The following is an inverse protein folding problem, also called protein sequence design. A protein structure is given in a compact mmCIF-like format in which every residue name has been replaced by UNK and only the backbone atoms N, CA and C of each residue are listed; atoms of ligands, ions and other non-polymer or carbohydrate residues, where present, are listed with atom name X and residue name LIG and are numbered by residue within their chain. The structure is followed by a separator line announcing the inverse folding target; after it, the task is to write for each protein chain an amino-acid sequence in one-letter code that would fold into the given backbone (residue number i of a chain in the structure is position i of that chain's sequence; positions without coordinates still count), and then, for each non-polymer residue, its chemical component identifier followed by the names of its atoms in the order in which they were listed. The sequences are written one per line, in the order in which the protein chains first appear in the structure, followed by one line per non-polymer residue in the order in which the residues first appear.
data_IF_294129351564
#
_entry.id   IF_294129351564
#
_cell.length_a   1.000
_cell.length_b   1.000
_cell.length_c   1.000
_cell.angle_alpha   90.00
_cell.angle_beta   90.00
_cell.angle_gamma   90.00
#
_symmetry.space_group_name_H-M   'P 1'
#
loop_
_entity.id
_entity.type
_entity.pdbx_description
1 polymer ?
#
# COMPACT_ATOMS: atom_id res chain seq x y z
N UNK A 1 33.44 -22.69 -25.00
CA UNK A 1 32.33 -22.64 -25.82
C UNK A 1 31.82 -21.72 -24.56
N UNK A 2 31.10 -20.71 -25.09
CA UNK A 2 30.38 -19.59 -24.48
C UNK A 2 28.84 -20.52 -24.12
N UNK A 3 28.58 -20.87 -22.84
CA UNK A 3 27.26 -21.04 -22.76
C UNK A 3 26.48 -19.56 -22.89
N UNK A 4 25.52 -19.70 -23.72
CA UNK A 4 24.38 -19.24 -24.19
C UNK A 4 23.17 -19.61 -23.05
N UNK A 5 23.87 -19.14 -21.27
CA UNK A 5 22.58 -18.76 -20.81
C UNK A 5 21.49 -18.24 -21.05
N UNK A 6 20.22 -18.96 -20.75
CA UNK A 6 19.02 -18.71 -21.56
C UNK A 6 18.37 -17.55 -20.75
N UNK A 7 18.54 -15.90 -21.19
CA UNK A 7 17.66 -15.40 -20.19
C UNK A 7 16.22 -15.66 -20.34
N UNK A 8 16.14 -15.78 -19.15
CA UNK A 8 14.79 -16.23 -18.19
C UNK A 8 14.56 -14.72 -17.76
N UNK A 9 13.22 -13.99 -18.54
CA UNK A 9 12.80 -13.12 -18.39
C UNK A 9 11.43 -12.59 -17.28
N UNK A 10 11.55 -11.89 -16.60
CA UNK A 10 9.84 -11.53 -15.45
C UNK A 10 9.64 -10.10 -16.42
N UNK A 11 8.55 -10.53 -17.05
CA UNK A 11 8.22 -9.20 -17.29
C UNK A 11 6.74 -8.44 -16.79
N UNK A 12 6.83 -6.86 -16.49
CA UNK A 12 5.83 -6.27 -15.38
C UNK A 12 5.41 -5.52 -15.98
N UNK A 13 4.11 -5.34 -16.11
CA UNK A 13 3.28 -3.94 -16.38
C UNK A 13 1.60 -3.47 -15.27
N UNK A 14 1.35 -2.60 -15.43
CA UNK A 14 0.33 -2.54 -14.62
C UNK A 14 -0.55 -1.88 -15.41
N UNK A 15 -2.01 -1.79 -14.34
CA UNK A 15 -3.51 -1.48 -14.68
C UNK A 15 -3.98 -0.42 -13.84
N UNK A 16 -4.97 0.30 -14.01
CA UNK A 16 -5.46 1.27 -13.12
C UNK A 16 -4.87 2.47 -12.88
N UNK A 17 -3.57 3.29 -13.30
CA UNK A 17 -2.91 4.38 -12.97
C UNK A 17 -4.12 5.59 -12.91
N UNK A 18 -4.22 5.96 -13.55
CA UNK A 18 -5.15 7.08 -13.84
C UNK A 18 -7.01 7.04 -13.94
N UNK A 19 -7.18 6.11 -13.55
CA UNK A 19 -9.16 5.80 -12.63
C UNK A 19 -9.25 6.65 -11.26
N UNK A 20 -10.14 6.87 -11.49
CA UNK A 20 -10.49 8.05 -10.28
C UNK A 20 -11.18 7.14 -9.07
N UNK A 21 -11.23 6.03 -9.34
CA UNK A 21 -11.72 4.96 -8.54
C UNK A 21 -11.18 3.64 -9.03
N UNK A 22 -11.05 2.85 -7.48
CA UNK A 22 -11.00 1.50 -7.87
C UNK A 22 -9.20 0.92 -7.64
N UNK A 23 -8.64 -0.07 -7.60
CA UNK A 23 -7.53 -0.37 -7.19
C UNK A 23 -6.52 -0.59 -8.43
N UNK A 24 -5.15 0.25 -7.93
CA UNK A 24 -4.04 -0.36 -8.89
C UNK A 24 -3.32 -1.60 -9.00
N UNK A 25 -3.39 -2.32 -9.86
CA UNK A 25 -2.78 -3.40 -10.38
C UNK A 25 -1.83 -3.93 -10.86
N UNK A 26 -0.52 -4.61 -10.85
CA UNK A 26 0.33 -5.16 -11.33
C UNK A 26 1.02 -6.76 -11.46
N UNK A 27 0.92 -6.85 -12.67
CA UNK A 27 1.32 -7.98 -13.13
C UNK A 27 2.57 -8.59 -13.34
N UNK A 28 2.79 -9.70 -12.69
CA UNK A 28 4.29 -10.11 -12.88
C UNK A 28 4.55 -11.79 -13.57
N UNK A 29 4.66 -11.84 -14.82
CA UNK A 29 5.11 -12.79 -14.90
C UNK A 29 6.50 -13.81 -15.95
N UNK A 30 6.65 -14.65 -15.71
CA UNK A 30 7.90 -15.36 -16.20
C UNK A 30 7.22 -16.83 -17.25
N UNK A 31 7.54 -16.51 -18.21
CA UNK A 31 6.98 -17.44 -19.79
C UNK A 31 7.77 -18.60 -19.64
N UNK A 32 9.24 -18.38 -19.31
CA UNK A 32 10.38 -19.55 -19.44
C UNK A 32 10.46 -20.25 -20.82
N UNK A 33 9.99 -19.66 -22.18
CA UNK A 33 10.14 -20.21 -23.42
C UNK A 33 8.21 -21.24 -23.26
N UNK A 34 7.73 -20.87 -23.10
CA UNK A 34 6.15 -20.87 -22.98
C UNK A 34 5.47 -20.24 -24.17
N UNK A 35 5.09 -20.68 -24.94
CA UNK A 35 4.19 -20.24 -26.38
C UNK A 35 2.86 -19.97 -25.61
N UNK A 36 1.85 -18.86 -25.52
CA UNK A 36 0.51 -18.80 -25.70
C UNK A 36 0.15 -18.34 -26.96
N UNK A 37 -1.06 -18.76 -27.51
CA UNK A 37 -1.76 -18.77 -28.90
C UNK A 37 -2.30 -17.44 -28.81
N UNK A 38 -2.04 -16.48 -29.80
CA UNK A 38 -2.67 -15.10 -29.74
C UNK A 38 -2.30 -14.35 -28.46
N UNK A 39 -1.17 -14.09 -27.86
CA UNK A 39 -0.37 -13.43 -27.02
C UNK A 39 0.07 -12.51 -28.17
N UNK A 40 0.01 -11.62 -27.82
CA UNK A 40 -0.14 -9.90 -28.77
C UNK A 40 0.05 -8.23 -28.11
N UNK A 41 -0.15 -7.63 -28.38
CA UNK A 41 -0.09 -6.40 -27.89
C UNK A 41 -0.84 -6.16 -27.21
N UNK A 42 -0.99 -6.42 -25.93
CA UNK A 42 -2.43 -6.11 -25.08
C UNK A 42 -3.69 -4.92 -25.59
N UNK A 43 -3.34 -3.95 -26.16
CA UNK A 43 -3.52 -2.82 -26.14
C UNK A 43 -4.48 -2.71 -27.54
N UNK A 44 -4.33 -3.94 -28.87
CA UNK A 44 -4.71 -4.03 -29.99
C UNK A 44 -5.66 -5.51 -29.37
N UNK A 45 -5.81 -6.21 -28.40
CA UNK A 45 -6.64 -7.05 -28.39
C UNK A 45 -7.76 -6.55 -27.40
N UNK A 46 -9.20 -7.25 -28.38
CA UNK A 46 -10.67 -6.90 -27.61
C UNK A 46 -10.68 -7.23 -26.11
N UNK A 47 -11.71 -6.57 -25.07
CA UNK A 47 -11.88 -7.11 -23.78
C UNK A 47 -12.04 -8.65 -23.67
N UNK A 48 -12.88 -8.95 -24.93
CA UNK A 48 -13.25 -10.46 -24.94
C UNK A 48 -12.29 -11.48 -24.79
N UNK A 49 -10.90 -11.10 -26.36
CA UNK A 49 -9.71 -11.48 -25.81
C UNK A 49 -9.09 -11.61 -25.04
N UNK A 50 -8.60 -10.99 -24.57
CA UNK A 50 -7.64 -10.51 -22.96
C UNK A 50 -8.55 -11.45 -22.13
N UNK A 51 -9.94 -11.40 -22.16
CA UNK A 51 -10.77 -12.30 -20.79
C UNK A 51 -10.28 -13.74 -20.85
N UNK A 52 -10.14 -14.27 -22.76
CA UNK A 52 -9.81 -15.60 -22.68
C UNK A 52 -8.21 -15.91 -22.76
N UNK A 53 -7.76 -14.73 -22.74
CA UNK A 53 -6.31 -15.23 -22.22
C UNK A 53 -5.48 -15.61 -21.34
N UNK A 54 -6.34 -14.34 -19.98
CA UNK A 54 -5.51 -14.47 -18.67
C UNK A 54 -5.74 -15.90 -17.99
N UNK A 55 -6.53 -15.94 -18.05
CA UNK A 55 -6.71 -18.04 -17.74
C UNK A 55 -5.59 -18.49 -18.12
N UNK A 56 -5.50 -18.44 -19.42
CA UNK A 56 -4.33 -19.41 -20.38
C UNK A 56 -2.91 -18.93 -20.04
N UNK A 57 -2.25 -17.75 -19.59
CA UNK A 57 -1.26 -17.18 -19.26
C UNK A 57 -1.10 -17.50 -17.87
N UNK A 58 -2.15 -17.94 -17.04
CA UNK A 58 -2.15 -17.62 -15.41
C UNK A 58 -1.69 -19.32 -15.22
N UNK A 59 -2.44 -20.50 -16.12
CA UNK A 59 -1.76 -21.60 -16.38
C UNK A 59 -1.33 -21.96 -17.07
N UNK A 60 -0.38 -21.81 -17.88
CA UNK A 60 0.47 -21.82 -18.93
C UNK A 60 2.14 -21.32 -18.53
N UNK A 61 2.05 -20.34 -17.63
CA UNK A 61 3.49 -19.54 -17.29
C UNK A 61 4.12 -20.30 -16.57
N UNK A 62 5.86 -20.21 -16.52
CA UNK A 62 6.27 -20.70 -15.43
C UNK A 62 5.76 -20.14 -14.09
N UNK A 63 5.31 -18.69 -13.70
CA UNK A 63 5.09 -18.07 -12.54
C UNK A 63 4.14 -17.04 -13.18
N UNK A 64 3.07 -16.73 -12.77
CA UNK A 64 2.44 -15.37 -13.11
C UNK A 64 1.87 -15.09 -11.66
N UNK A 65 1.93 -13.79 -11.38
CA UNK A 65 1.68 -13.28 -9.85
C UNK A 65 0.86 -12.09 -10.32
N UNK A 66 -0.08 -11.00 -9.37
CA UNK A 66 -0.72 -10.26 -9.39
C UNK A 66 -0.26 -9.17 -7.80
N UNK A 67 0.13 -8.18 -8.29
CA UNK A 67 0.38 -7.15 -6.93
C UNK A 67 -0.91 -5.78 -6.86
N UNK A 68 -1.72 -5.84 -5.81
CA UNK A 68 -2.44 -5.15 -5.55
C UNK A 68 -2.24 -4.34 -4.69
N UNK A 69 -2.95 -2.57 -5.08
CA UNK A 69 -2.81 -1.52 -3.97
C UNK A 69 -4.49 -1.01 -3.81
N UNK A 70 -4.96 -0.80 -3.05
CA UNK A 70 -6.30 -0.70 -2.80
C UNK A 70 -6.32 1.33 -3.38
N UNK A 71 -7.40 1.76 -3.84
CA UNK A 71 -7.97 2.94 -3.49
C UNK A 71 -7.19 3.57 -2.25
N UNK A 72 -7.75 3.34 -1.11
CA UNK A 72 -7.33 4.09 0.11
C UNK A 72 -5.52 4.17 0.36
N UNK A 73 -4.81 3.09 0.29
CA UNK A 73 -3.83 2.51 0.32
C UNK A 73 -2.80 3.42 -1.03
N UNK A 74 -3.46 3.45 -2.00
CA UNK A 74 -2.85 4.80 -3.03
C UNK A 74 -2.73 6.10 -2.30
N UNK A 75 -3.99 6.51 -2.05
CA UNK A 75 -4.33 8.17 -1.42
C UNK A 75 -3.64 8.67 -0.30
N UNK A 76 -3.01 7.32 0.78
CA UNK A 76 -2.06 7.29 1.82
C UNK A 76 -0.96 7.72 1.61
N UNK A 77 -0.34 6.87 0.36
CA UNK A 77 1.49 6.81 -0.08
C UNK A 77 1.52 7.58 -1.44
N UNK A 78 0.43 7.93 -2.01
CA UNK A 78 0.39 8.55 -3.46
C UNK A 78 0.51 7.83 -4.62
N UNK A 79 0.77 7.95 -5.98
CA UNK A 79 0.80 6.92 -7.23
C UNK A 79 2.22 6.47 -7.36
N UNK A 80 3.45 7.04 -7.06
CA UNK A 80 4.78 6.71 -7.50
C UNK A 80 5.37 5.62 -6.12
N UNK A 81 4.46 5.89 -5.04
CA UNK A 81 4.48 4.22 -4.30
C UNK A 81 3.76 3.20 -4.38
N UNK A 82 2.53 3.61 -4.53
CA UNK A 82 1.75 2.17 -4.74
C UNK A 82 1.94 1.54 -6.03
N UNK A 83 2.49 2.03 -6.84
CA UNK A 83 3.15 1.56 -8.03
C UNK A 83 4.81 0.48 -7.42
N UNK A 84 5.30 1.08 -6.82
CA UNK A 84 6.16 0.28 -5.98
C UNK A 84 5.77 -0.53 -5.07
N UNK A 85 4.72 -0.62 -4.18
CA UNK A 85 4.30 -1.52 -3.54
C UNK A 85 3.67 -2.71 -4.27
N UNK A 86 2.55 -2.19 -4.94
CA UNK A 86 2.06 -3.03 -6.41
C UNK A 86 3.28 -3.92 -7.25
N UNK A 87 4.15 -3.50 -7.05
CA UNK A 87 5.28 -4.16 -8.09
C UNK A 87 5.77 -5.00 -6.91
N UNK A 88 6.43 -4.89 -5.79
CA UNK A 88 6.90 -5.45 -5.07
C UNK A 88 6.27 -6.44 -4.23
N UNK A 89 5.00 -6.24 -3.90
CA UNK A 89 3.76 -7.89 -3.99
C UNK A 89 4.02 -8.90 -5.57
N UNK A 90 3.55 -8.49 -6.20
CA UNK A 90 3.59 -9.14 -7.84
C UNK A 90 5.16 -9.79 -7.62
N UNK A 91 5.76 -9.23 -7.77
CA UNK A 91 7.45 -9.60 -7.77
C UNK A 91 7.68 -10.80 -7.09
N UNK A 92 7.19 -10.48 -5.25
CA UNK A 92 7.76 -11.32 -4.17
C UNK A 92 6.88 -12.74 -4.30
N UNK A 93 5.60 -13.07 -4.72
CA UNK A 93 4.91 -14.08 -5.16
C UNK A 93 5.58 -14.78 -6.52
N UNK A 94 6.83 -14.33 -7.23
CA UNK A 94 7.32 -15.31 -8.05
C UNK A 94 8.32 -16.14 -7.66
N UNK A 95 8.23 -17.40 -7.24
CA UNK A 95 9.04 -18.55 -6.57
C UNK A 95 10.01 -19.25 -7.80
N UNK A 96 10.11 -19.00 -8.73
CA UNK A 96 10.77 -19.33 -10.11
C UNK A 96 12.23 -18.55 -10.06
N UNK A 97 13.21 -19.11 -10.57
CA UNK A 97 14.48 -18.26 -11.43
C UNK A 97 14.48 -17.48 -12.38
N UNK A 98 14.72 -16.31 -12.41
CA UNK A 98 14.53 -15.39 -13.84
C UNK A 98 16.18 -14.37 -13.13
N UNK A 99 16.41 -13.84 -14.51
CA UNK A 99 18.05 -13.43 -14.51
C UNK A 99 17.75 -11.96 -15.20
N UNK A 100 16.99 -11.49 -15.57
CA UNK A 100 16.02 -10.64 -15.94
C UNK A 100 14.90 -9.78 -15.80
N UNK A 101 14.41 -8.60 -15.36
CA UNK A 101 12.91 -7.99 -14.88
C UNK A 101 13.12 -6.85 -16.35
N UNK A 102 12.17 -6.62 -17.08
CA UNK A 102 11.12 -5.68 -17.57
C UNK A 102 10.32 -4.89 -17.32
N UNK A 103 10.18 -3.85 -16.90
CA UNK A 103 8.96 -3.15 -17.05
C UNK A 103 8.77 -2.16 -17.80
N UNK A 104 7.35 -2.35 -18.13
CA UNK A 104 6.57 -1.50 -19.45
C UNK A 104 6.62 0.11 -18.24
N UNK A 105 7.50 0.98 -19.81
CA UNK A 105 7.62 2.53 -18.76
C UNK A 105 9.05 2.60 -18.66
N UNK A 106 9.25 3.89 -18.10
CA UNK A 106 10.56 4.60 -17.71
C UNK A 106 10.96 4.42 -16.66
N UNK A 107 10.23 3.82 -15.64
CA UNK A 107 10.15 3.80 -14.37
C UNK A 107 10.87 3.09 -13.78
N UNK A 108 11.62 2.58 -13.05
CA UNK A 108 12.22 1.60 -11.93
C UNK A 108 11.48 1.77 -10.92
N UNK A 109 10.45 0.48 -10.72
CA UNK A 109 9.74 0.41 -9.68
C UNK A 109 10.07 -0.10 -8.39
N UNK A 110 11.75 -1.17 -9.04
CA UNK A 110 11.66 -2.12 -7.53
C UNK A 110 13.33 -1.42 -7.52
N UNK A 111 13.81 0.14 -7.72
CA UNK A 111 15.11 1.01 -7.47
C UNK A 111 15.22 0.62 -5.90
N UNK A 112 15.91 0.90 -5.61
CA UNK A 112 16.48 0.63 -3.79
C UNK A 112 16.20 -0.75 -3.17
N UNK A 113 15.87 -1.81 -4.24
CA UNK A 113 16.05 -3.16 -3.62
C UNK A 113 16.49 -4.08 -4.12
N UNK A 114 16.85 -4.99 -3.56
CA UNK A 114 17.86 -6.17 -3.73
C UNK A 114 17.84 -6.63 -5.47
N UNK A 115 16.52 -6.40 -5.89
CA UNK A 115 16.34 -6.76 -7.43
C UNK A 115 16.61 -5.35 -8.31
N UNK A 116 16.53 -4.62 -8.22
CA UNK A 116 16.46 -2.92 -8.57
C UNK A 116 17.47 -2.71 -9.40
N UNK A 117 19.09 -4.04 -9.40
CA UNK A 117 19.79 -3.74 -10.43
C UNK A 117 19.63 -4.75 -11.51
N UNK A 118 18.64 -5.53 -11.04
CA UNK A 118 18.20 -6.41 -12.57
C UNK A 118 17.54 -5.96 -13.70
N UNK A 119 16.43 -4.76 -13.51
CA UNK A 119 15.55 -4.08 -13.59
C UNK A 119 16.56 -3.46 -15.32
N UNK A 120 15.44 -3.84 -16.72
CA UNK A 120 15.43 -2.74 -17.39
C UNK A 120 14.02 -2.00 -18.01
N UNK A 121 13.95 -0.90 -18.13
CA UNK A 121 12.67 0.08 -17.99
C UNK A 121 12.90 -0.53 -19.57
N UNK A 122 11.77 -0.11 -20.18
CA UNK A 122 11.57 -0.46 -21.76
C UNK A 122 10.17 0.42 -21.98
N UNK A 123 9.73 1.56 -22.78
CA UNK A 123 8.61 2.08 -22.75
C UNK A 123 8.07 1.04 -24.28
N UNK A 124 6.63 0.39 -23.96
CA UNK A 124 6.00 0.10 -24.83
C UNK A 124 6.30 -1.30 -25.12
N UNK A 125 7.08 -2.05 -23.76
CA UNK A 125 7.64 -3.20 -23.79
C UNK A 125 6.29 -4.16 -23.73
N UNK A 126 5.14 -3.85 -23.27
CA UNK A 126 3.96 -4.84 -23.58
C UNK A 126 3.63 -4.81 -25.24
N UNK A 127 3.68 -4.56 -25.84
CA UNK A 127 4.15 -4.43 -27.23
C UNK A 127 5.33 -5.54 -28.26
N UNK A 128 6.43 -5.57 -27.31
CA UNK A 128 7.56 -6.01 -28.18
C UNK A 128 7.92 -7.36 -27.70
N UNK A 129 7.76 -7.41 -25.71
CA UNK A 129 7.86 -8.77 -25.00
C UNK A 129 6.85 -9.19 -24.30
N UNK A 130 6.71 -10.89 -24.80
CA UNK A 130 5.86 -11.71 -24.46
C UNK A 130 5.68 -12.05 -22.83
N UNK A 131 6.51 -11.44 -22.20
CA UNK A 131 6.13 -11.79 -20.81
C UNK A 131 5.33 -10.56 -20.31
N UNK A 132 5.93 -9.45 -20.71
CA UNK A 132 4.81 -7.99 -20.30
C UNK A 132 4.04 -7.69 -21.14
N UNK A 133 3.64 -8.30 -21.77
CA UNK A 133 2.12 -8.37 -22.89
C UNK A 133 1.36 -9.56 -22.07
N UNK A 134 2.04 -10.31 -21.60
CA UNK A 134 0.97 -11.39 -20.40
C UNK A 134 0.69 -10.55 -18.92
N UNK A 135 1.98 -9.95 -18.91
CA UNK A 135 1.82 -9.30 -17.33
C UNK A 135 0.36 -8.00 -17.44
N UNK A 136 0.77 -7.51 -18.58
CA UNK A 136 -0.15 -6.42 -18.90
C UNK A 136 -1.78 -7.22 -19.15
N UNK A 137 -1.86 -7.96 -19.99
CA UNK A 137 -3.15 -8.78 -19.82
C UNK A 137 -3.55 -9.17 -18.73
N UNK A 138 -3.00 -9.78 -17.35
CA UNK A 138 -3.98 -9.90 -16.73
C UNK A 138 -4.22 -9.13 -15.27
N UNK A 139 -3.18 -8.15 -15.46
CA UNK A 139 -3.40 -6.82 -14.49
C UNK A 139 -4.96 -5.99 -14.59
N UNK A 140 -4.86 -6.38 -16.32
CA UNK A 140 -5.97 -5.78 -17.17
C UNK A 140 -7.19 -6.46 -16.60
N UNK A 141 -7.50 -7.80 -17.10
CA UNK A 141 -8.36 -8.21 -16.93
C UNK A 141 -9.21 -8.56 -15.40
N UNK A 142 -8.03 -8.38 -14.45
CA UNK A 142 -8.07 -8.59 -13.28
C UNK A 142 -8.59 -7.31 -12.19
N UNK A 143 -8.20 -6.64 -12.70
CA UNK A 143 -8.95 -4.94 -12.39
C UNK A 143 -10.55 -4.88 -13.34
N UNK A 144 -10.46 -5.21 -14.41
CA UNK A 144 -11.59 -4.95 -15.16
C UNK A 144 -12.84 -6.07 -14.44
N UNK A 145 -12.49 -6.57 -13.90
CA UNK A 145 -13.07 -8.11 -12.93
C UNK A 145 -13.41 -7.36 -12.02
N UNK A 146 -12.72 -6.84 -11.03
CA UNK A 146 -12.82 -6.21 -9.65
C UNK A 146 -13.57 -5.17 -10.09
N UNK A 147 -13.79 -4.20 -11.07
CA UNK A 147 -14.69 -3.16 -11.09
C UNK A 147 -15.76 -3.48 -12.13
N UNK A 148 -15.88 -4.19 -12.23
CA UNK A 148 -17.19 -5.41 -12.52
C UNK A 148 -18.32 -5.34 -11.21
N UNK A 149 -17.49 -5.94 -10.60
CA UNK A 149 -17.99 -7.03 -9.31
C UNK A 149 -18.33 -5.46 -8.30
N UNK A 150 -18.21 -4.28 -8.29
CA UNK A 150 -18.51 -3.46 -7.89
C UNK A 150 -19.56 -2.76 -8.12
N UNK A 151 -20.20 -3.27 -9.21
CA UNK A 151 -21.38 -2.99 -9.61
C UNK A 151 -22.43 -3.85 -8.62
N UNK A 152 -22.39 -4.75 -7.87
CA UNK A 152 -23.05 -5.48 -7.55
C UNK A 152 -23.22 -4.69 -5.93
N UNK A 153 -22.08 -4.02 -5.66
CA UNK A 153 -22.56 -3.09 -4.11
C UNK A 153 -22.28 -1.64 -4.51
N UNK A 154 -22.45 -1.12 -5.77
CA UNK A 154 -22.20 0.63 -6.20
C UNK A 154 -23.36 0.76 -7.32
N UNK A 155 -24.86 0.30 -7.99
CA UNK A 155 -24.79 -0.35 -9.09
C UNK A 155 -24.93 0.87 -9.49
N UNK A 156 -25.25 2.42 -8.68
CA UNK A 156 -25.27 3.49 -9.77
C UNK A 156 -24.22 4.11 -10.27
N UNK A 157 -23.14 3.73 -9.84
CA UNK A 157 -21.85 4.11 -10.79
C UNK A 157 -21.55 3.37 -11.91
N UNK A 158 -22.03 2.31 -12.07
CA UNK A 158 -21.34 1.65 -13.38
C UNK A 158 -20.24 1.50 -13.69
N UNK A 159 -19.59 0.95 -12.67
CA UNK A 159 -17.75 1.04 -12.94
C UNK A 159 -17.78 -0.08 -13.59
N UNK A 160 -18.06 -1.43 -13.74
CA UNK A 160 -17.90 -1.97 -14.52
C UNK A 160 -17.85 -1.77 -16.50
N UNK A 161 -18.58 -0.71 -16.94
CA UNK A 161 -18.47 0.48 -17.79
C UNK A 161 -17.46 1.29 -18.10
N UNK A 162 -16.80 1.50 -17.22
CA UNK A 162 -15.84 2.70 -17.64
C UNK A 162 -14.76 2.08 -16.46
N UNK A 163 -14.55 1.18 -15.80
CA UNK A 163 -13.75 1.18 -14.79
C UNK A 163 -12.98 2.24 -13.65
N UNK A 164 -13.59 2.62 -13.09
CA UNK A 164 -13.47 3.45 -12.58
C UNK A 164 -12.86 5.03 -13.48
N UNK A 165 -12.89 5.15 -14.70
CA UNK A 165 -12.21 6.18 -15.46
C UNK A 165 -13.27 7.47 -15.04
N UNK A 166 -12.99 8.38 -15.29
CA UNK A 166 -13.57 9.86 -15.32
C UNK A 166 -14.32 10.03 -16.45
N UNK A 167 -15.84 9.08 -16.82
CA UNK A 167 -16.56 9.77 -18.16
C UNK A 167 -17.73 10.44 -17.28
N UNK A 168 -18.26 11.09 -18.52
CA UNK A 168 -19.27 12.03 -17.89
C UNK A 168 -20.71 11.26 -17.34
N UNK A 169 -20.98 9.89 -17.10
CA UNK A 169 -21.83 9.41 -16.04
C UNK A 169 -20.89 9.08 -15.02
N UNK A 170 -19.29 8.53 -14.77
CA UNK A 170 -19.26 8.35 -13.76
C UNK A 170 -19.26 10.11 -12.58
N UNK A 171 -18.88 10.99 -13.39
CA UNK A 171 -19.11 12.46 -12.60
C UNK A 171 -20.17 12.37 -12.40
N UNK A 172 -21.34 12.65 -13.37
CA UNK A 172 -23.08 12.30 -12.89
C UNK A 172 -23.30 11.39 -11.36
N UNK A 173 -22.72 10.18 -11.78
CA UNK A 173 -23.31 9.43 -10.28
C UNK A 173 -22.45 9.80 -8.90
N UNK A 174 -21.27 10.65 -9.13
CA UNK A 174 -20.62 11.45 -7.91
C UNK A 174 -21.52 12.85 -7.66
N UNK A 175 -22.05 13.18 -8.51
CA UNK A 175 -22.75 14.46 -7.76
C UNK A 175 -23.94 14.47 -7.53
N UNK A 176 -24.84 13.15 -7.99
CA UNK A 176 -25.89 12.27 -7.45
C UNK A 176 -25.79 11.96 -6.02
N UNK A 177 -24.52 10.47 -5.81
CA UNK A 177 -24.71 9.82 -5.17
C UNK A 177 -23.85 9.94 -3.79
N UNK A 178 -22.86 11.09 -4.15
CA UNK A 178 -21.26 11.61 -3.87
C UNK A 178 -20.38 10.47 -4.15
N UNK A 179 -19.04 10.18 -3.48
CA UNK A 179 -17.80 9.42 -3.32
C UNK A 179 -18.37 7.79 -2.49
N UNK A 180 -17.63 6.91 -2.87
CA UNK A 180 -17.92 5.61 -2.25
C UNK A 180 -16.36 5.58 -1.60
N UNK A 181 -15.76 4.62 -0.90
CA UNK A 181 -14.49 4.32 -0.92
C UNK A 181 -13.04 3.80 -1.69
N UNK A 182 -14.37 3.84 -2.93
CA UNK A 182 -13.44 3.20 -4.01
C UNK A 182 -12.88 4.22 -4.87
N UNK A 183 -13.24 5.19 -4.15
CA UNK A 183 -12.90 6.64 -5.21
C UNK A 183 -11.31 7.07 -4.38
N UNK A 184 -10.42 7.73 -5.06
CA UNK A 184 -8.89 7.91 -4.98
C UNK A 184 -9.22 9.77 -4.57
N UNK A 185 -9.28 9.62 -3.16
CA UNK A 185 -9.66 11.37 -2.64
C UNK A 185 -8.25 11.99 -2.43
N UNK A 186 -7.09 11.85 -2.82
CA UNK A 186 -6.01 12.20 -3.50
C UNK A 186 -5.70 12.86 -5.06
N UNK A 187 -7.28 12.41 -5.84
CA UNK A 187 -7.07 12.65 -7.33
C UNK A 187 -7.80 14.10 -7.85
N UNK A 188 -7.73 14.85 -8.08
CA UNK A 188 -7.63 16.65 -8.08
C UNK A 188 -9.41 16.42 -8.48
N UNK A 189 -9.89 15.61 -9.33
CA UNK A 189 -11.45 15.63 -9.87
C UNK A 189 -12.49 15.11 -8.50
N UNK A 190 -11.65 14.14 -7.53
CA UNK A 190 -12.47 13.83 -6.43
C UNK A 190 -11.93 14.36 -5.14
N UNK A 191 -10.55 15.09 -4.85
CA UNK A 191 -10.74 15.75 -4.08
C UNK A 191 -11.26 16.47 -3.20
N UNK A 192 -12.33 17.25 -3.75
CA UNK A 192 -13.58 18.59 -3.77
C UNK A 192 -14.51 17.63 -2.50
N UNK A 193 -14.85 16.03 -3.24
CA UNK A 193 -15.81 15.46 -2.61
C UNK A 193 -14.98 14.47 -1.02
N UNK A 194 -14.08 14.77 -0.75
CA UNK A 194 -13.41 14.12 -0.15
C UNK A 194 -14.00 14.12 1.95
N UNK A 195 -14.59 15.56 1.76
CA UNK A 195 -15.20 15.37 3.04
C UNK A 195 -16.95 14.63 2.92
N UNK A 196 -17.34 14.27 2.10
CA UNK A 196 -18.73 13.61 1.83
C UNK A 196 -18.12 11.91 2.53
N UNK A 197 -17.58 11.22 2.39
CA UNK A 197 -17.06 10.17 2.79
C UNK A 197 -17.60 9.70 4.27
N UNK A 198 -18.74 9.11 4.52
CA UNK A 198 -19.23 8.18 5.89
C UNK A 198 -17.54 8.36 6.86
N UNK A 199 -17.63 8.33 7.76
CA UNK A 199 -16.98 7.52 9.11
C UNK A 199 -17.40 6.55 9.46
N UNK A 200 -17.15 5.77 8.37
CA UNK A 200 -17.86 4.46 8.50
C UNK A 200 -16.45 3.63 8.55
N UNK A 201 -16.57 2.14 9.36
CA UNK A 201 -15.56 0.95 9.52
C UNK A 201 -15.64 1.31 8.34
N UNK A 202 -14.18 0.71 7.64
CA UNK A 202 -14.19 0.54 6.15
C UNK A 202 -13.08 -0.73 6.57
N UNK A 203 -12.40 -1.46 7.35
CA UNK A 203 -11.70 -2.27 7.43
C UNK A 203 -12.23 -3.38 8.27
N UNK A 204 -12.69 -4.81 7.80
CA UNK A 204 -12.31 -5.91 7.94
C UNK A 204 -12.03 -6.87 6.74
N UNK A 205 -10.52 -6.58 6.42
CA UNK A 205 -9.35 -6.55 5.69
C UNK A 205 -8.50 -7.43 6.57
N UNK A 206 -8.09 -8.50 6.56
CA UNK A 206 -6.80 -9.48 7.41
C UNK A 206 -5.41 -8.91 6.25
N UNK A 207 -4.59 -8.23 6.97
CA UNK A 207 -3.36 -8.13 6.09
C UNK A 207 -2.91 -9.21 6.34
N UNK A 208 -3.13 -10.35 5.66
CA UNK A 208 -1.85 -11.30 5.33
C UNK A 208 -0.63 -11.34 5.41
N UNK A 209 -0.01 -12.42 5.95
CA UNK A 209 1.28 -12.43 6.44
C UNK A 209 1.87 -12.01 5.44
N UNK A 210 1.92 -12.34 4.46
CA UNK A 210 2.79 -12.24 3.26
C UNK A 210 4.09 -10.69 2.89
N UNK A 211 2.99 -9.38 3.36
CA UNK A 211 4.11 -8.38 2.86
C UNK A 211 4.89 -8.53 3.93
N UNK A 212 5.36 -9.07 4.81
CA UNK A 212 6.37 -9.09 5.68
C UNK A 212 7.71 -9.49 4.61
N UNK A 213 7.44 -10.43 4.12
CA UNK A 213 8.78 -11.01 3.73
C UNK A 213 9.00 -10.28 1.98
N UNK A 214 7.64 -9.46 1.40
CA UNK A 214 7.92 -8.53 0.65
C UNK A 214 9.03 -7.41 0.77
N UNK A 215 8.77 -7.13 1.65
CA UNK A 215 9.46 -5.37 2.20
C UNK A 215 11.19 -5.88 2.54
N UNK A 216 11.30 -6.73 3.10
CA UNK A 216 12.70 -7.32 3.59
C UNK A 216 13.73 -7.80 2.43
N UNK A 217 12.75 -7.76 1.02
CA UNK A 217 14.05 -7.57 -0.08
C UNK A 217 14.56 -6.26 -0.30
N UNK A 218 13.97 -4.80 0.12
CA UNK A 218 13.99 -3.38 -0.13
C UNK A 218 15.02 -2.66 0.81
N UNK A 219 15.84 -3.25 1.89
CA UNK A 219 16.35 -2.74 2.52
C UNK A 219 17.75 -1.96 2.14
N UNK A 220 18.27 -0.85 1.99
CA UNK A 220 19.73 -0.17 2.20
C UNK A 220 19.73 0.91 2.35
N UNK A 221 20.20 1.45 3.51
CA UNK A 221 19.86 2.92 4.04
C UNK A 221 20.06 3.11 5.00
N UNK A 222 20.99 4.01 5.81
CA UNK A 222 21.53 4.61 7.05
C UNK A 222 20.65 5.66 7.52
N UNK A 223 20.47 5.92 8.72
CA UNK A 223 19.68 6.67 9.74
C UNK A 223 20.10 7.97 9.99
N UNK A 224 19.85 9.12 9.83
CA UNK A 224 20.19 10.00 11.02
C UNK A 224 18.73 10.71 11.92
N UNK A 225 19.47 10.84 13.02
CA UNK A 225 18.47 11.95 13.77
C UNK A 225 17.72 13.42 14.26
N UNK A 226 17.50 14.28 14.34
CA UNK A 226 17.40 15.68 13.95
C UNK A 226 17.71 15.77 15.49
N UNK A 227 17.73 17.02 15.86
CA UNK A 227 17.84 17.84 17.21
C UNK A 227 17.02 18.69 17.19
N UNK A 228 16.91 19.12 18.76
CA UNK A 228 15.46 19.55 19.19
C UNK A 228 15.89 21.15 19.62
N UNK A 229 15.34 22.24 19.18
CA UNK A 229 15.53 23.45 19.89
C UNK A 229 14.09 24.04 20.16
N UNK A 230 13.99 25.21 21.70
CA UNK A 230 13.18 25.43 22.62
C UNK A 230 12.47 26.37 22.31
N UNK A 231 11.12 26.78 22.46
CA UNK A 231 10.73 27.82 22.96
C UNK A 231 9.07 27.93 23.29
N UNK A 232 8.37 27.78 24.09
CA UNK A 232 6.77 28.58 24.81
C UNK A 232 5.83 27.68 24.55
N UNK A 233 5.10 27.06 25.48
CA UNK A 233 3.78 26.44 25.71
C UNK A 233 2.88 26.22 24.73
N UNK A 234 2.46 25.98 23.60
CA UNK A 234 2.09 25.73 22.58
C UNK A 234 1.08 24.36 22.73
N UNK A 235 0.04 24.19 21.87
CA UNK A 235 -0.47 22.71 21.68
C UNK A 235 0.47 21.60 21.37
N UNK A 236 1.19 22.02 20.65
CA UNK A 236 2.21 21.21 19.75
C UNK A 236 3.28 20.97 21.29
N UNK A 237 3.49 22.04 22.44
CA UNK A 237 4.42 21.19 23.67
C UNK A 237 3.88 20.32 24.52
N UNK A 238 2.50 20.51 24.82
CA UNK A 238 1.14 19.46 25.64
C UNK A 238 1.40 18.01 24.50
N UNK A 239 1.37 18.12 23.63
CA UNK A 239 1.79 16.80 22.72
C UNK A 239 2.74 16.36 23.02
N UNK A 240 4.06 17.29 22.80
CA UNK A 240 5.76 16.24 23.26
C UNK A 240 5.27 15.92 24.57
N UNK A 241 5.07 16.46 25.54
CA UNK A 241 5.15 16.46 26.75
C UNK A 241 3.89 14.81 27.10
N UNK A 242 2.85 14.50 26.44
CA UNK A 242 1.91 13.96 26.41
C UNK A 242 2.85 12.44 25.93
N UNK A 243 3.60 12.85 24.50
CA UNK A 243 4.21 11.53 24.50
C UNK A 243 5.23 11.10 24.88
N UNK A 244 6.10 12.25 25.66
CA UNK A 244 7.22 12.04 27.18
C UNK A 244 6.65 11.20 27.72
N UNK A 245 5.76 11.46 28.61
CA UNK A 245 4.61 10.88 29.93
C UNK A 245 5.11 9.31 29.38
N UNK A 246 3.97 9.33 27.88
CA UNK A 246 3.40 7.62 27.24
C UNK A 246 4.59 7.12 27.01
N UNK A 247 5.17 7.51 26.93
CA UNK A 247 6.52 6.64 26.51
C UNK A 247 7.65 6.33 27.71
N UNK A 248 7.68 7.15 28.97
CA UNK A 248 8.28 6.75 30.32
C UNK A 248 7.25 5.52 30.91
N UNK A 249 5.83 5.45 30.67
CA UNK A 249 4.97 4.77 31.35
C UNK A 249 5.12 3.33 30.65
N UNK A 250 5.43 3.29 29.18
CA UNK A 250 5.85 2.44 28.73
C UNK A 250 7.12 1.06 28.86
N UNK A 251 7.91 2.16 29.10
CA UNK A 251 9.31 1.91 29.93
C UNK A 251 8.94 1.12 31.31
N UNK A 252 8.44 1.97 31.63
CA UNK A 252 8.07 1.06 33.05
C UNK A 252 7.14 0.14 33.67
N UNK A 253 6.29 -0.11 32.16
CA UNK A 253 5.63 -1.21 31.57
C UNK A 253 6.58 -2.55 31.21
N UNK A 254 7.57 -2.32 30.95
CA UNK A 254 8.99 -3.20 30.46
C UNK A 254 9.16 -3.07 28.71
N UNK A 255 8.85 -2.15 28.61
CA UNK A 255 8.77 -1.98 27.21
C UNK A 255 10.09 -1.24 26.72
N UNK A 256 10.94 -1.55 25.67
CA UNK A 256 11.83 -1.14 25.56
C UNK A 256 11.50 0.14 24.15
N UNK A 257 11.85 1.18 24.30
CA UNK A 257 10.95 2.25 23.47
C UNK A 257 12.37 2.31 22.29
N UNK A 258 11.92 2.57 21.05
CA UNK A 258 12.69 1.79 20.35
C UNK A 258 12.64 3.08 19.32
N UNK A 259 11.78 4.01 18.60
CA UNK A 259 12.03 5.64 18.39
C UNK A 259 10.75 6.45 18.68
N UNK A 260 10.69 7.62 18.66
CA UNK A 260 9.78 8.74 18.77
C UNK A 260 9.49 9.43 18.01
N UNK A 261 8.17 9.68 17.61
CA UNK A 261 8.32 11.02 16.32
C UNK A 261 8.86 10.61 15.26
N UNK A 262 8.54 8.90 14.98
CA UNK A 262 9.10 8.10 14.30
C UNK A 262 8.29 8.68 12.93
N UNK A 263 8.73 9.13 11.26
CA UNK A 263 8.66 10.27 10.86
C UNK A 263 9.01 9.53 9.49
N UNK A 264 8.01 9.84 8.31
CA UNK A 264 8.91 9.63 6.79
C UNK A 264 7.81 10.55 6.08
N UNK A 265 7.92 10.53 5.07
CA UNK A 265 7.15 11.49 4.18
C UNK A 265 5.97 11.31 3.45
N UNK A 266 5.38 10.53 4.50
CA UNK A 266 4.16 9.75 3.83
C UNK A 266 3.24 9.42 5.55
N UNK A 267 4.34 9.49 6.53
CA UNK A 267 3.35 8.51 7.43
C UNK A 267 4.15 9.22 9.27
N UNK A 268 3.45 8.89 10.05
CA UNK A 268 4.36 9.20 11.17
C UNK A 268 3.43 8.55 12.60
N UNK A 269 4.73 8.06 13.36
CA UNK A 269 4.16 7.46 14.57
C UNK A 269 4.76 7.58 15.78
N UNK A 270 3.84 8.39 16.41
CA UNK A 270 4.50 8.62 17.98
C UNK A 270 5.17 8.18 18.78
N UNK A 271 5.47 6.95 19.21
CA UNK A 271 6.02 5.81 19.87
C UNK A 271 6.54 4.09 19.26
N UNK A 272 7.33 4.07 18.76
CA UNK A 272 7.77 2.72 18.45
C UNK A 272 8.21 1.84 19.89
N UNK A 273 7.87 1.04 20.40
CA UNK A 273 8.34 0.11 21.53
C UNK A 273 8.23 -1.25 21.02
N UNK A 274 9.30 -2.13 21.77
CA UNK A 274 9.14 -3.75 22.13
C UNK A 274 9.10 -4.08 23.40
N UNK A 275 8.02 -5.24 23.17
CA UNK A 275 8.09 -6.06 24.31
C UNK A 275 8.56 -7.34 23.73
N UNK A 276 9.02 -8.75 24.60
CA UNK A 276 9.47 -9.78 24.23
C UNK A 276 9.56 -9.91 22.41
N UNK A 277 8.94 -9.87 21.82
CA UNK A 277 9.14 -10.30 20.30
C UNK A 277 7.80 -9.56 19.55
N UNK A 278 7.04 -9.08 20.38
CA UNK A 278 6.37 -7.78 19.78
C UNK A 278 6.16 -6.44 19.76
N UNK A 279 6.50 -5.96 18.66
CA UNK A 279 6.35 -4.23 18.76
C UNK A 279 4.96 -3.81 18.56
N UNK A 280 5.21 -2.94 19.26
CA UNK A 280 4.01 -1.99 19.27
C UNK A 280 4.25 -0.40 18.54
N UNK A 281 2.97 -0.03 18.11
CA UNK A 281 3.12 1.28 17.27
C UNK A 281 1.74 2.13 18.11
N UNK A 282 2.51 3.31 18.51
CA UNK A 282 1.91 3.92 19.63
C UNK A 282 1.08 5.43 19.02
N UNK A 283 -0.06 5.46 18.98
CA UNK A 283 -0.55 6.71 18.94
C UNK A 283 -0.77 7.60 19.51
N UNK A 284 -0.21 8.86 20.35
CA UNK A 284 -0.97 9.10 21.39
C UNK A 284 -1.88 10.79 21.00
N UNK A 285 -2.86 10.60 21.93
CA UNK A 285 -3.64 11.47 21.96
C UNK A 285 -3.87 12.54 22.93
N UNK A 286 -3.88 13.57 23.03
CA UNK A 286 -4.21 14.85 24.13
C UNK A 286 -5.35 15.51 23.52
N UNK A 287 -5.82 15.99 25.18
CA UNK A 287 -7.45 16.47 25.33
C UNK A 287 -7.01 17.58 26.40
N UNK A 288 -7.24 18.87 26.24
CA UNK A 288 -7.55 19.88 27.19
C UNK A 288 -8.48 19.54 28.40
N UNK A 289 -9.61 18.56 28.17
CA UNK A 289 -10.71 18.69 28.77
C UNK A 289 -10.51 16.84 29.17
N UNK A 290 -10.85 16.64 30.13
CA UNK A 290 -11.10 15.23 30.67
C UNK A 290 -12.94 15.40 30.81
N UNK A 291 -13.17 14.30 29.19
CA UNK A 291 -14.54 13.93 28.98
C UNK A 291 -14.05 12.56 29.02
N UNK A 292 -14.62 11.34 30.09
CA UNK A 292 -14.09 10.06 30.42
C UNK A 292 -15.20 9.24 29.25
N UNK A 293 -14.33 8.67 28.29
CA UNK A 293 -14.69 8.06 27.34
C UNK A 293 -14.67 8.08 26.00
N UNK A 294 -13.89 9.08 25.97
CA UNK A 294 -14.05 9.39 23.90
C UNK A 294 -12.83 9.97 23.83
N UNK A 295 -11.48 9.48 24.35
CA UNK A 295 -10.26 9.42 23.77
C UNK A 295 -9.94 8.39 22.88
N UNK A 296 -10.23 7.32 22.73
CA UNK A 296 -9.91 6.01 22.11
C UNK A 296 -10.70 6.23 21.19
N UNK A 297 -11.95 6.41 20.70
CA UNK A 297 -13.06 6.99 19.69
C UNK A 297 -12.61 7.65 18.90
N UNK A 298 -11.62 8.72 19.16
CA UNK A 298 -11.03 9.65 18.12
C UNK A 298 -10.08 9.02 16.99
N UNK A 299 -9.56 7.63 17.15
CA UNK A 299 -8.56 7.17 16.51
C UNK A 299 -9.88 6.36 15.08
N UNK A 300 -9.92 7.11 13.88
CA UNK A 300 -10.25 6.96 13.15
C UNK A 300 -9.82 6.09 12.73
N UNK A 301 -10.63 4.84 11.46
CA UNK A 301 -9.88 3.71 10.93
C UNK A 301 -8.99 4.11 10.08
N UNK A 302 -9.40 5.78 9.42
CA UNK A 302 -8.18 6.04 8.37
C UNK A 302 -6.66 6.24 8.92
N UNK A 303 -6.75 6.43 10.54
CA UNK A 303 -5.83 6.37 11.36
C UNK A 303 -5.24 5.27 11.39
N UNK A 304 -5.84 4.51 12.18
CA UNK A 304 -5.40 3.07 12.05
C UNK A 304 -4.90 2.39 11.11
N UNK A 305 -5.09 2.57 9.96
CA UNK A 305 -4.84 2.05 8.65
C UNK A 305 -3.23 2.77 8.51
N UNK A 306 -3.23 4.46 8.50
CA UNK A 306 -2.14 5.01 8.10
C UNK A 306 -0.89 4.28 9.36
N UNK A 307 -0.71 3.96 10.51
CA UNK A 307 -0.02 3.66 11.19
C UNK A 307 0.10 1.98 11.02
N UNK A 308 -1.10 0.71 10.32
CA UNK A 308 -0.67 -0.47 9.85
C UNK A 308 0.24 -0.29 9.18
N UNK A 309 0.15 0.53 8.55
CA UNK A 309 0.60 1.02 6.75
C UNK A 309 2.11 1.58 7.32
N UNK A 310 2.47 2.24 8.32
CA UNK A 310 3.63 3.00 9.08
C UNK A 310 4.27 1.39 9.44
N UNK A 311 3.63 0.45 10.41
CA UNK A 311 4.02 -0.41 11.07
C UNK A 311 5.19 -1.32 9.87
N UNK A 312 4.39 -1.57 9.15
CA UNK A 312 4.93 -2.51 7.73
C UNK A 312 6.13 -1.92 7.11
N UNK A 313 5.93 -0.11 6.85
CA UNK A 313 7.38 0.07 6.83
C UNK A 313 8.70 0.53 7.35
N UNK A 314 8.05 0.44 8.65
CA UNK A 314 8.81 0.00 9.82
C UNK A 314 9.66 -1.14 9.41
N UNK A 315 8.94 -2.10 9.67
CA UNK A 315 9.53 -3.37 9.77
C UNK A 315 10.14 -3.65 8.55
N UNK A 316 9.93 -3.33 7.49
CA UNK A 316 10.28 -3.12 6.20
C UNK A 316 11.91 -2.99 6.39
N UNK A 317 11.78 -1.60 6.92
CA UNK A 317 13.36 -0.95 6.78
C UNK A 317 14.47 -1.27 7.98
N UNK A 318 13.82 -2.36 8.98
CA UNK A 318 14.50 -2.86 10.25
C UNK A 318 14.37 -4.46 10.13
N UNK A 319 15.10 -5.37 9.25
CA UNK A 319 14.99 -6.64 8.85
C UNK A 319 15.23 -7.19 10.19
N UNK A 320 15.71 -7.38 11.48
CA UNK A 320 16.13 -7.43 13.16
C UNK A 320 14.71 -7.54 13.36
N UNK A 321 13.94 -6.91 13.14
CA UNK A 321 12.31 -7.31 13.61
C UNK A 321 10.94 -7.91 12.73
N UNK A 322 12.08 -8.69 11.90
CA UNK A 322 11.14 -9.47 10.62
C UNK A 322 10.00 -10.91 11.63
N UNK A 323 11.00 -11.13 12.33
CA UNK A 323 10.23 -12.07 12.99
C UNK A 323 9.42 -12.01 14.34
N UNK A 324 9.27 -10.56 14.63
CA UNK A 324 8.15 -9.85 15.59
C UNK A 324 6.71 -9.84 15.47
N UNK A 325 6.21 -9.91 16.22
CA UNK A 325 4.63 -9.29 16.18
C UNK A 325 4.58 -7.82 16.01
N UNK A 326 3.88 -7.64 15.13
CA UNK A 326 3.33 -5.71 15.22
C UNK A 326 1.84 -5.77 16.22
N UNK A 327 1.82 -4.74 16.91
CA UNK A 327 0.33 -4.65 17.27
C UNK A 327 0.07 -2.78 17.32
N UNK A 328 -0.57 -2.48 16.99
CA UNK A 328 -1.35 -1.40 17.21
C UNK A 328 -1.62 -0.71 18.29
N UNK A 329 -1.69 0.36 19.31
CA UNK A 329 -1.89 0.89 20.16
C UNK A 329 -2.27 2.37 20.21
N UNK A 330 -2.61 2.68 21.14
CA UNK A 330 -3.66 4.43 21.35
C UNK A 330 -3.34 4.31 23.31
N UNK A 331 -2.99 5.49 23.00
CA UNK A 331 -2.65 6.52 23.75
C UNK A 331 -3.44 7.57 23.98
N UNK A 332 -4.71 8.03 25.14
CA UNK A 332 -4.83 9.25 25.68
C UNK A 332 -4.32 9.98 26.68
N UNK A 333 -4.05 11.16 26.61
CA UNK A 333 -3.67 11.67 27.72
C UNK A 333 -4.83 13.16 27.94
N UNK A 334 -5.06 13.49 29.15
CA UNK A 334 -5.74 14.94 29.38
C UNK A 334 -5.47 15.78 30.71
N UNK A 335 -5.79 16.95 30.66
CA UNK A 335 -5.76 18.28 31.22
C UNK A 335 -4.79 19.11 30.50
N UNK A 336 -4.38 20.61 31.35
CA UNK A 336 -3.70 21.46 31.36
C UNK A 336 -2.02 21.02 31.74
N UNK A 337 -1.60 19.86 32.40
CA UNK A 337 -0.80 19.07 33.06
C UNK A 337 -1.12 17.67 32.42
N UNK A 338 -0.71 17.00 31.07
CA UNK A 338 -1.00 15.61 30.68
C UNK A 338 -1.27 14.77 31.89
N UNK A 339 -1.63 13.96 31.75
CA UNK A 339 -1.74 12.59 32.40
C UNK A 339 -2.35 11.46 31.71
N UNK A 340 -1.96 10.59 31.90
CA UNK A 340 -2.33 9.28 30.76
C UNK A 340 -3.48 9.13 31.69
N UNK A 341 -4.98 8.74 30.70
CA UNK A 341 -5.92 8.70 30.79
C UNK A 341 -5.88 6.48 30.57
N UNK A 342 -5.49 5.94 29.64
CA UNK A 342 -5.47 4.73 29.09
C UNK A 342 -4.73 4.40 27.94
N UNK A 343 -4.02 3.19 27.78
CA UNK A 343 -3.33 2.49 26.87
C UNK A 343 -3.77 1.55 26.70
N UNK A 344 -4.44 1.51 24.93
CA UNK A 344 -4.54 0.49 24.74
C UNK A 344 -4.24 -0.52 23.41
N UNK A 345 -4.26 -1.52 23.71
CA UNK A 345 -4.10 -2.36 22.22
C UNK A 345 -5.05 -2.29 21.33
N UNK A 346 -5.06 -1.36 19.74
CA UNK A 346 -6.06 -1.71 19.07
C UNK A 346 -6.48 -2.56 18.32
N UNK A 347 -7.60 -3.17 18.56
CA UNK A 347 -8.03 -5.11 18.24
C UNK A 347 -7.70 -5.27 16.63
N UNK A 348 -7.22 -5.98 16.27
CA UNK A 348 -7.03 -6.72 15.27
C UNK A 348 -8.22 -6.80 14.51
#
# INVERSE_FOLDING_TARGET
MSEHTTSILLGIDEAGRGPWAGPLVVGAVVLAGATIDGLADSKKLTKRRRRMLAPCIMQQAQAAQLGWVSAIELDMMGLSLALQLATIRAVSGIAVPYNQIIIDGTVNFLAGTGKGAYVRTMPKADALIPSVSAASIIAKVARDEYMAQLDDTYPEYGFGSHAGYGTARHRQAIDEHGITPEHRVSFAPIAPHAAQLPTRDIFTGEITGNIRQLLMDASGGTWHQPTASRASVTTRQLGDISEQLVSSQLEADGHKVLARNWRTRWCEIDIISCRGKTLYFTEVKHRKTADYGAGLAAISARKQQQMRFAAELFLARHPRYAQYNARLQAASTAGTQPRIEQIVTLNE
#
